data_IF_965475739688
#
_entry.id   IF_965475739688
#
_cell.length_a   1.000
_cell.length_b   1.000
_cell.length_c   1.000
_cell.angle_alpha   90.00
_cell.angle_beta   90.00
_cell.angle_gamma   90.00
#
_symmetry.space_group_name_H-M   'P 1'
#
loop_
_entity.id
_entity.type
_entity.pdbx_description
1 polymer ?
#
# COMPACT_ATOMS: atom_id res chain seq x y z
N UNK A 1 -3.83 26.11 9.16
CA UNK A 1 -2.96 25.49 9.94
C UNK A 1 -3.61 24.70 10.46
N UNK A 2 -3.31 23.13 10.59
CA UNK A 2 -4.73 22.35 11.60
C UNK A 2 -4.06 22.40 13.13
N UNK A 3 -4.84 22.88 13.63
CA UNK A 3 -4.66 22.97 15.33
C UNK A 3 -4.93 21.40 15.45
N UNK A 4 -3.57 21.18 15.78
CA UNK A 4 -3.95 19.33 16.56
C UNK A 4 -3.87 19.26 18.03
N UNK A 5 -4.91 18.46 18.61
CA UNK A 5 -5.22 17.79 19.60
C UNK A 5 -3.84 17.34 20.22
N UNK A 6 -3.34 18.30 21.46
CA UNK A 6 -1.80 17.60 21.45
C UNK A 6 -2.17 16.42 23.31
N UNK A 7 -3.97 15.83 23.04
CA UNK A 7 -3.78 14.27 23.97
C UNK A 7 -2.36 13.44 23.85
N UNK A 8 -2.04 12.57 25.11
CA UNK A 8 -1.23 11.70 25.38
C UNK A 8 -1.18 11.09 24.11
N UNK A 9 -2.28 10.44 23.48
CA UNK A 9 -2.15 9.64 22.39
C UNK A 9 -1.41 10.35 21.13
N UNK A 10 -2.23 11.59 20.84
CA UNK A 10 -1.46 12.46 19.45
C UNK A 10 0.09 12.82 19.75
N UNK A 11 0.75 13.00 21.14
CA UNK A 11 1.77 13.64 21.52
C UNK A 11 2.65 11.93 21.12
N UNK A 12 2.27 10.74 21.93
CA UNK A 12 2.76 9.31 21.69
C UNK A 12 3.43 9.34 19.89
N UNK A 13 2.42 9.59 19.07
CA UNK A 13 2.34 9.80 17.55
C UNK A 13 3.97 10.70 17.32
N UNK A 14 3.33 11.77 17.67
CA UNK A 14 4.16 13.02 17.63
C UNK A 14 5.68 12.59 18.05
N UNK A 15 6.30 11.60 19.15
CA UNK A 15 7.88 11.15 19.60
C UNK A 15 7.43 9.92 19.02
N UNK A 16 6.86 9.18 18.06
CA UNK A 16 7.31 8.72 17.16
C UNK A 16 7.37 6.74 17.74
N UNK A 17 6.72 7.07 19.03
CA UNK A 17 6.47 5.65 19.78
C UNK A 17 5.13 4.60 19.12
N UNK A 18 5.20 3.58 19.50
CA UNK A 18 5.20 2.29 18.56
C UNK A 18 3.14 2.88 19.46
N UNK A 19 2.28 2.72 18.57
CA UNK A 19 0.66 2.76 19.14
C UNK A 19 0.31 1.25 19.32
N UNK A 20 -0.42 0.71 20.38
CA UNK A 20 -1.41 -0.62 20.46
C UNK A 20 -2.51 -0.14 19.29
N UNK A 21 -3.14 -1.73 19.27
CA UNK A 21 -4.66 -1.95 18.33
C UNK A 21 -5.62 -1.05 18.81
N UNK A 22 -6.10 -0.77 20.02
CA UNK A 22 -6.77 0.02 20.89
C UNK A 22 -6.72 1.26 20.61
N UNK A 23 -5.44 2.00 20.80
CA UNK A 23 -4.84 3.37 20.37
C UNK A 23 -4.90 3.86 18.70
N UNK A 24 -5.10 2.30 18.15
CA UNK A 24 -5.23 2.69 16.84
C UNK A 24 -6.62 3.15 16.47
N UNK A 25 -7.56 2.22 16.85
CA UNK A 25 -9.27 2.47 16.88
C UNK A 25 -9.44 4.10 17.24
N UNK A 26 -9.01 4.83 18.60
CA UNK A 26 -9.20 6.03 18.57
C UNK A 26 -9.03 6.84 17.98
N UNK A 27 -7.31 6.98 17.21
CA UNK A 27 -7.13 7.67 16.05
C UNK A 27 -8.01 7.53 14.69
N UNK A 28 -8.39 6.60 14.80
CA UNK A 28 -8.95 6.37 13.17
C UNK A 28 -10.69 7.59 13.74
N UNK A 29 -11.26 7.71 14.75
CA UNK A 29 -12.10 8.40 14.66
C UNK A 29 -12.07 10.29 15.05
N UNK A 30 -10.69 10.17 14.59
CA UNK A 30 -10.06 11.76 14.49
C UNK A 30 -10.58 12.64 13.20
N UNK A 31 -10.78 13.56 13.45
CA UNK A 31 -10.74 14.43 11.96
C UNK A 31 -9.71 14.58 10.98
N UNK A 32 -10.00 14.30 9.40
CA UNK A 32 -9.07 13.72 8.88
C UNK A 32 -7.97 15.07 8.31
N UNK A 33 -7.85 15.92 8.31
CA UNK A 33 -6.94 16.72 8.71
C UNK A 33 -6.07 16.41 10.01
N UNK A 34 -6.47 16.28 11.10
CA UNK A 34 -5.76 16.14 12.27
C UNK A 34 -4.85 14.57 12.27
N UNK A 35 -5.88 13.32 12.01
CA UNK A 35 -5.03 12.20 11.28
C UNK A 35 -3.64 12.09 10.31
N UNK A 36 -4.04 12.93 9.40
CA UNK A 36 -3.00 13.16 7.90
C UNK A 36 -1.99 14.16 8.78
N UNK A 37 -2.16 14.90 9.25
CA UNK A 37 -0.34 16.32 9.90
C UNK A 37 -0.45 15.07 10.88
N UNK A 38 -0.81 14.31 11.89
CA UNK A 38 0.01 12.86 12.60
C UNK A 38 0.78 12.03 11.18
N UNK A 39 -0.03 11.12 10.71
CA UNK A 39 0.60 9.93 9.35
C UNK A 39 1.81 11.25 8.79
N UNK A 40 1.72 12.25 8.50
CA UNK A 40 2.92 12.90 7.93
C UNK A 40 4.01 13.41 8.66
N UNK A 41 3.91 13.52 9.72
CA UNK A 41 4.62 13.64 11.22
C UNK A 41 5.62 12.21 11.13
N UNK A 42 4.53 11.28 11.36
CA UNK A 42 5.26 9.54 11.26
C UNK A 42 5.92 9.21 10.41
N UNK A 43 5.33 9.67 8.83
CA UNK A 43 5.99 9.20 7.41
C UNK A 43 6.99 10.39 7.63
N UNK A 44 7.52 11.22 8.26
CA UNK A 44 9.08 12.40 7.77
C UNK A 44 9.77 11.31 8.78
N UNK A 45 9.56 11.25 10.40
CA UNK A 45 10.13 10.47 11.23
C UNK A 45 10.55 8.92 11.12
N UNK A 46 10.17 8.18 10.28
CA UNK A 46 10.34 6.99 9.43
C UNK A 46 11.14 7.08 8.51
N UNK A 47 11.19 8.44 7.79
CA UNK A 47 12.18 8.78 6.40
C UNK A 47 13.18 9.14 6.80
N UNK A 48 13.72 9.77 7.92
CA UNK A 48 14.46 10.67 8.07
C UNK A 48 15.81 10.33 7.49
N UNK A 49 15.99 9.41 8.76
CA UNK A 49 17.86 9.04 8.10
C UNK A 49 18.15 8.50 6.51
N UNK A 50 16.64 8.18 5.90
CA UNK A 50 17.06 7.25 4.75
C UNK A 50 17.57 8.26 4.14
N UNK A 51 18.10 7.78 2.38
CA UNK A 51 18.64 8.68 1.32
C UNK A 51 19.98 9.99 2.06
N UNK A 52 20.67 9.60 2.96
CA UNK A 52 21.55 10.57 3.34
C UNK A 52 20.95 11.48 4.10
N UNK A 53 19.85 11.70 4.74
CA UNK A 53 19.25 12.60 5.37
C UNK A 53 17.85 13.01 4.82
N UNK A 54 17.86 12.71 3.55
CA UNK A 54 17.03 13.39 3.21
C UNK A 54 15.70 12.67 2.35
N UNK A 55 15.31 11.90 3.52
CA UNK A 55 13.92 10.97 3.31
C UNK A 55 12.98 11.66 3.54
N UNK A 56 12.44 13.06 3.82
CA UNK A 56 11.62 13.58 4.12
C UNK A 56 10.98 14.24 2.93
N UNK A 57 11.82 14.87 1.84
CA UNK A 57 11.63 14.91 0.73
C UNK A 57 11.41 14.34 -0.59
N UNK A 58 11.93 13.35 -0.07
CA UNK A 58 11.87 12.08 -1.30
C UNK A 58 10.96 11.07 -1.23
N UNK A 59 9.90 11.09 -2.46
CA UNK A 59 8.93 9.93 -2.09
C UNK A 59 9.28 8.95 -3.56
N UNK A 60 9.35 7.86 -3.51
CA UNK A 60 10.07 6.45 -4.01
C UNK A 60 8.88 5.51 -4.56
N UNK A 61 9.08 5.50 -5.56
CA UNK A 61 7.95 4.83 -6.52
C UNK A 61 8.17 2.80 -7.39
N UNK A 62 7.90 2.16 -7.42
CA UNK A 62 8.49 1.13 -7.95
C UNK A 62 7.79 0.63 -9.52
N UNK A 63 8.15 0.68 -10.39
CA UNK A 63 8.00 0.50 -11.84
C UNK A 63 7.96 -1.23 -12.06
N UNK A 64 6.86 -2.06 -11.36
CA UNK A 64 6.45 -3.42 -11.34
C UNK A 64 5.35 -3.84 -12.37
N UNK A 65 5.42 -5.05 -12.59
CA UNK A 65 4.87 -5.74 -13.57
C UNK A 65 4.14 -7.07 -13.36
N UNK A 66 3.10 -7.15 -12.58
CA UNK A 66 2.03 -8.44 -12.18
C UNK A 66 1.73 -9.11 -13.47
N UNK A 67 2.24 -10.29 -13.75
CA UNK A 67 1.95 -11.97 -14.81
C UNK A 67 0.97 -12.00 -13.82
N UNK A 68 -0.47 -11.73 -14.36
CA UNK A 68 -1.67 -12.75 -13.84
C UNK A 68 -1.60 -14.26 -14.95
N UNK A 69 -0.93 -14.91 -14.37
CA UNK A 69 -0.94 -16.08 -15.42
C UNK A 69 -2.40 -17.31 -15.37
N UNK A 70 -3.19 -16.66 -14.10
CA UNK A 70 -4.65 -17.28 -14.35
C UNK A 70 -5.73 -16.03 -13.53
N UNK A 71 -6.93 -16.40 -14.48
CA UNK A 71 -7.83 -15.38 -13.54
C UNK A 71 -8.97 -16.91 -12.78
N UNK A 72 -8.35 -18.04 -13.45
CA UNK A 72 -9.19 -19.29 -12.31
C UNK A 72 -9.15 -19.32 -11.08
N UNK A 73 -10.57 -19.49 -10.23
CA UNK A 73 -9.56 -19.42 -8.99
C UNK A 73 -11.18 -20.35 -8.19
N UNK A 74 -10.88 -20.57 -6.65
CA UNK A 74 -11.28 -22.10 -6.16
C UNK A 74 -11.87 -21.49 -4.89
N UNK A 75 -11.32 -19.86 -4.31
CA UNK A 75 -11.65 -19.34 -3.29
C UNK A 75 -13.17 -18.61 -3.30
N UNK A 76 -13.51 -18.12 -4.54
CA UNK A 76 -14.87 -17.49 -4.53
C UNK A 76 -15.43 -16.28 -3.41
N UNK A 77 -13.72 -15.42 -3.36
CA UNK A 77 -14.05 -14.04 -2.71
C UNK A 77 -15.18 -13.39 -2.97
N UNK A 78 -15.69 -12.70 -2.20
CA UNK A 78 -16.84 -11.58 -2.64
C UNK A 78 -17.07 -10.52 -3.15
N UNK A 79 -15.99 -9.82 -2.97
CA UNK A 79 -14.81 -9.01 -3.36
C UNK A 79 -14.04 -8.87 -4.47
N UNK A 80 -13.78 -10.01 -4.87
CA UNK A 80 -12.75 -9.82 -5.83
C UNK A 80 -13.74 -9.79 -6.98
N UNK A 81 -13.59 -8.75 -7.91
CA UNK A 81 -13.65 -8.56 -9.16
C UNK A 81 -12.97 -9.30 -10.25
N UNK A 82 -11.68 -9.93 -9.87
CA UNK A 82 -10.61 -10.21 -10.95
C UNK A 82 -10.86 -11.87 -11.25
N UNK A 83 -11.56 -12.96 -10.06
CA UNK A 83 -11.75 -14.23 -9.69
C UNK A 83 -12.76 -14.70 -10.88
N UNK A 84 -12.41 -15.86 -11.56
CA UNK A 84 -13.49 -16.52 -12.38
C UNK A 84 -13.24 -18.06 -12.34
N UNK A 85 -14.42 -18.63 -12.57
CA UNK A 85 -14.08 -20.07 -12.47
C UNK A 85 -14.36 -20.32 -14.14
N UNK A 86 -14.27 -21.90 -14.06
CA UNK A 86 -13.51 -22.43 -15.54
C UNK A 86 -15.01 -22.41 -16.31
N UNK A 87 -15.93 -22.22 -15.92
CA UNK A 87 -17.65 -21.89 -17.38
C UNK A 87 -17.44 -20.55 -16.99
N UNK A 88 -17.04 -19.16 -16.42
CA UNK A 88 -17.15 -18.05 -17.26
C UNK A 88 -16.26 -18.26 -18.48
N UNK A 89 -16.81 -17.10 -19.19
CA UNK A 89 -16.59 -16.62 -20.91
C UNK A 89 -15.01 -16.20 -20.82
N UNK A 90 -14.99 -15.55 -20.16
CA UNK A 90 -13.51 -14.62 -20.17
C UNK A 90 -11.77 -15.42 -18.98
N UNK A 91 -12.56 -16.50 -18.34
CA UNK A 91 -11.72 -16.89 -17.67
C UNK A 91 -10.34 -17.62 -18.84
N UNK A 92 -8.79 -17.45 -18.08
CA UNK A 92 -8.19 -18.28 -18.85
C UNK A 92 -6.87 -19.00 -18.28
N UNK A 93 -5.80 -19.47 -18.55
CA UNK A 93 -4.59 -19.74 -18.08
C UNK A 93 -3.94 -19.80 -18.87
N UNK A 94 -2.51 -19.00 -19.09
CA UNK A 94 -1.46 -18.33 -19.96
C UNK A 94 -1.09 -19.75 -19.69
N UNK A 95 -0.46 -19.88 -20.89
CA UNK A 95 1.13 -21.16 -21.41
C UNK A 95 2.10 -20.29 -20.95
N UNK A 96 2.85 -21.32 -20.64
CA UNK A 96 4.56 -20.51 -20.31
C UNK A 96 5.02 -19.36 -21.34
N UNK A 97 4.59 -19.76 -22.82
CA UNK A 97 5.23 -19.11 -23.79
C UNK A 97 4.55 -18.00 -23.89
N UNK A 98 2.93 -17.55 -23.06
CA UNK A 98 2.48 -16.41 -23.31
C UNK A 98 2.94 -15.41 -21.78
N UNK A 99 3.82 -16.55 -20.93
CA UNK A 99 4.28 -15.78 -19.62
C UNK A 99 5.69 -15.20 -20.12
N UNK A 100 6.33 -16.11 -20.79
CA UNK A 100 7.78 -15.95 -21.48
C UNK A 100 7.11 -15.00 -22.68
N UNK A 101 6.47 -14.52 -22.85
CA UNK A 101 6.37 -13.53 -24.05
C UNK A 101 6.16 -12.47 -23.15
N UNK A 102 4.96 -11.85 -22.31
CA UNK A 102 5.23 -11.02 -21.17
C UNK A 102 6.59 -10.61 -20.38
N UNK A 103 6.76 -11.48 -20.24
CA UNK A 103 8.73 -10.99 -19.31
C UNK A 103 9.56 -10.52 -20.72
N UNK A 104 8.75 -10.91 -22.09
CA UNK A 104 10.17 -10.47 -23.06
C UNK A 104 9.71 -8.80 -23.45
N UNK A 105 8.11 -8.60 -23.09
CA UNK A 105 7.92 -7.40 -23.35
C UNK A 105 7.99 -6.06 -21.78
N UNK A 106 8.19 -6.68 -20.94
CA UNK A 106 8.97 -6.13 -19.72
C UNK A 106 9.72 -5.80 -20.21
N UNK A 107 10.63 -6.60 -20.10
CA UNK A 107 12.71 -6.54 -20.49
C UNK A 107 12.41 -5.32 -21.67
N UNK A 108 11.98 -5.46 -22.81
CA UNK A 108 11.93 -4.18 -24.18
C UNK A 108 11.39 -2.91 -23.45
N UNK A 109 10.83 -2.75 -22.20
CA UNK A 109 10.23 -1.52 -21.49
C UNK A 109 11.21 -0.98 -20.41
N UNK A 110 12.58 -1.45 -20.54
CA UNK A 110 13.40 -1.13 -19.14
C UNK A 110 12.90 -1.30 -17.86
#
# INVERSE_FOLDING_TARGET
MVSLNRDTLSNKVLEGERISSDEAIELYSLPLEELGALADVRRNLAKEKSYGGRGREIVTYIADRNINYTNVCNVYCKFCAFYRTERDEDHYVLSLAQIDQKLDELTAAG
#
